data_IF_083952175344
#
_entry.id   IF_083952175344
#
_cell.length_a   1.000
_cell.length_b   1.000
_cell.length_c   1.000
_cell.angle_alpha   90.00
_cell.angle_beta   90.00
_cell.angle_gamma   90.00
#
_symmetry.space_group_name_H-M   'P 1'
#
loop_
_entity.id
_entity.type
_entity.pdbx_description
1 polymer ?
#
# COMPACT_ATOMS: atom_id res chain seq x y z
N UNK A 1 -5.88 -20.59 35.98
CA UNK A 1 -5.89 -19.59 35.03
C UNK A 1 -4.87 -19.30 34.02
N UNK A 2 -4.00 -20.48 34.25
CA UNK A 2 -2.49 -20.71 33.61
C UNK A 2 -2.72 -21.54 32.12
N UNK A 3 -2.79 -21.11 31.04
CA UNK A 3 -2.72 -22.25 29.74
C UNK A 3 -2.99 -20.94 29.05
N UNK A 4 -1.89 -20.31 28.04
CA UNK A 4 -2.01 -20.34 26.62
C UNK A 4 -0.74 -19.63 25.86
N UNK A 5 0.12 -19.79 26.07
CA UNK A 5 1.07 -19.24 24.99
C UNK A 5 2.49 -20.42 24.86
N UNK A 6 2.31 -21.40 25.20
CA UNK A 6 3.13 -22.52 24.55
C UNK A 6 3.20 -23.03 23.05
N UNK A 7 2.42 -21.95 22.08
CA UNK A 7 1.41 -22.32 20.90
C UNK A 7 1.84 -20.89 19.77
N UNK A 8 3.22 -20.97 19.54
CA UNK A 8 3.85 -20.59 18.50
C UNK A 8 4.21 -20.95 17.92
N UNK A 9 3.30 -21.68 16.45
CA UNK A 9 3.36 -22.80 15.67
C UNK A 9 5.13 -23.22 15.11
N UNK A 10 5.47 -22.04 14.66
CA UNK A 10 6.92 -21.95 13.97
C UNK A 10 8.07 -22.44 15.02
N UNK A 11 8.46 -22.18 16.34
CA UNK A 11 9.42 -21.93 16.86
C UNK A 11 9.67 -23.75 17.34
N UNK A 12 8.78 -24.64 17.30
CA UNK A 12 9.26 -25.99 17.34
C UNK A 12 9.84 -26.18 16.39
N UNK A 13 9.25 -26.25 14.93
CA UNK A 13 9.91 -26.98 14.12
C UNK A 13 11.23 -26.32 13.22
N UNK A 14 11.47 -25.15 13.42
CA UNK A 14 12.58 -24.57 13.65
C UNK A 14 13.69 -25.12 14.10
N UNK A 15 13.43 -25.66 16.10
CA UNK A 15 14.40 -26.19 16.80
C UNK A 15 14.47 -27.72 15.78
N UNK A 16 13.54 -28.04 16.37
CA UNK A 16 14.05 -29.57 15.29
C UNK A 16 14.67 -29.40 13.98
N UNK A 17 15.00 -28.72 13.23
CA UNK A 17 15.43 -28.64 11.94
C UNK A 17 17.10 -27.99 12.13
N UNK A 18 17.09 -27.40 13.10
CA UNK A 18 18.81 -26.84 13.94
C UNK A 18 19.09 -28.13 14.08
N UNK A 19 18.18 -29.25 15.38
CA UNK A 19 18.95 -30.08 15.95
C UNK A 19 19.57 -31.49 14.82
N UNK A 20 18.23 -31.16 13.81
CA UNK A 20 18.52 -32.49 12.63
C UNK A 20 19.86 -32.54 11.95
N UNK A 21 20.04 -31.06 11.71
CA UNK A 21 20.80 -30.19 11.10
C UNK A 21 22.90 -30.82 11.61
N UNK A 22 22.24 -30.17 12.74
CA UNK A 22 23.92 -30.74 14.00
C UNK A 22 23.85 -31.74 13.90
N UNK A 23 22.59 -32.71 13.87
CA UNK A 23 22.94 -34.34 13.99
C UNK A 23 23.33 -35.08 12.75
N UNK A 24 23.39 -34.19 11.32
CA UNK A 24 23.41 -34.72 9.99
C UNK A 24 22.76 -35.68 9.80
N UNK A 25 21.52 -35.93 10.27
CA UNK A 25 20.01 -36.50 10.19
C UNK A 25 19.18 -35.28 9.18
N UNK A 26 19.55 -35.97 7.34
CA UNK A 26 19.22 -35.29 6.43
C UNK A 26 17.65 -35.39 5.89
N UNK A 27 17.07 -36.49 6.22
CA UNK A 27 15.91 -36.96 6.32
C UNK A 27 14.84 -36.35 7.29
N UNK A 28 15.56 -36.38 8.28
CA UNK A 28 15.09 -35.46 9.49
C UNK A 28 14.65 -34.13 9.43
N UNK A 29 16.16 -33.60 8.91
CA UNK A 29 16.43 -32.71 8.19
C UNK A 29 15.13 -31.94 7.78
N UNK A 30 14.79 -32.63 6.72
CA UNK A 30 13.66 -32.26 5.20
C UNK A 30 12.27 -32.11 5.97
N UNK A 31 12.49 -33.79 6.42
CA UNK A 31 10.85 -33.67 7.28
C UNK A 31 10.63 -32.16 8.16
N UNK A 32 11.42 -31.89 9.28
CA UNK A 32 11.39 -30.85 9.88
C UNK A 32 11.07 -28.91 9.32
N UNK A 33 11.86 -29.38 7.89
CA UNK A 33 11.94 -27.78 7.11
C UNK A 33 10.27 -27.80 6.42
N UNK A 34 9.75 -28.98 5.74
CA UNK A 34 8.50 -29.31 5.59
C UNK A 34 7.27 -29.09 6.20
N UNK A 35 7.36 -29.41 7.16
CA UNK A 35 6.37 -28.99 8.86
C UNK A 35 6.41 -27.81 8.87
N UNK A 36 7.90 -27.05 9.02
CA UNK A 36 7.80 -25.60 9.49
C UNK A 36 6.99 -24.68 7.94
N UNK A 37 7.61 -25.19 6.50
CA UNK A 37 7.23 -24.59 5.60
C UNK A 37 5.49 -24.54 5.40
N UNK A 38 4.88 -25.15 5.87
CA UNK A 38 3.81 -25.74 5.93
C UNK A 38 2.89 -24.96 6.98
N UNK A 39 3.35 -24.85 8.41
CA UNK A 39 3.16 -23.83 8.99
C UNK A 39 2.83 -22.67 8.78
N UNK A 40 4.17 -21.99 8.23
CA UNK A 40 4.48 -20.61 7.59
C UNK A 40 3.70 -20.34 6.38
N UNK A 41 3.18 -21.17 5.41
CA UNK A 41 2.30 -20.76 4.78
C UNK A 41 0.76 -20.80 5.35
N UNK A 42 0.48 -21.54 6.16
CA UNK A 42 -1.12 -21.78 7.42
C UNK A 42 -1.22 -20.46 7.47
N UNK A 43 0.20 -19.51 8.66
CA UNK A 43 0.24 -18.33 8.81
C UNK A 43 0.01 -17.27 7.76
N UNK A 44 0.59 -17.35 6.33
CA UNK A 44 0.61 -16.58 5.66
C UNK A 44 -0.63 -16.38 4.76
N UNK A 45 -1.50 -17.33 4.77
CA UNK A 45 -2.71 -17.34 4.42
C UNK A 45 -3.89 -16.36 4.96
N UNK A 46 -3.82 -15.74 6.08
CA UNK A 46 -4.15 -14.66 6.93
C UNK A 46 -3.87 -13.45 6.36
N UNK A 47 -3.01 -12.98 5.71
CA UNK A 47 -2.56 -12.16 5.94
C UNK A 47 -2.67 -11.41 4.78
N UNK A 48 -2.24 -9.95 4.26
CA UNK A 48 -2.56 -9.35 3.23
C UNK A 48 -2.10 -9.95 1.52
N UNK A 49 -2.57 -9.92 0.34
CA UNK A 49 -2.32 -10.42 -0.97
C UNK A 49 -1.21 -10.40 -1.25
N UNK A 50 -0.31 -9.55 -1.21
CA UNK A 50 1.13 -9.34 -1.57
C UNK A 50 1.82 -10.62 -0.78
N UNK A 51 1.50 -10.66 0.74
CA UNK A 51 3.12 -11.12 1.36
C UNK A 51 2.46 -12.35 1.02
N UNK A 52 0.97 -13.13 0.83
CA UNK A 52 0.85 -14.34 0.02
C UNK A 52 1.46 -14.87 -1.52
N UNK A 53 1.02 -13.83 -2.26
CA UNK A 53 2.08 -13.87 -2.92
C UNK A 53 3.40 -13.85 -3.29
N UNK A 54 4.32 -13.47 -2.63
CA UNK A 54 5.59 -13.29 -2.07
C UNK A 54 5.85 -15.23 -1.55
N UNK A 55 4.87 -15.27 -1.03
CA UNK A 55 5.16 -16.39 -0.10
C UNK A 55 4.64 -18.17 -0.71
N UNK A 56 3.94 -17.36 -1.87
CA UNK A 56 4.12 -18.24 -3.08
C UNK A 56 4.95 -18.80 -4.38
N UNK A 57 5.55 -17.38 -4.75
CA UNK A 57 6.69 -17.46 -5.67
C UNK A 57 7.73 -18.31 -4.91
N UNK A 58 7.93 -17.89 -3.15
CA UNK A 58 9.07 -18.23 -2.57
C UNK A 58 8.98 -19.79 -2.76
N UNK A 59 7.72 -20.48 -2.39
CA UNK A 59 7.38 -22.13 -2.37
C UNK A 59 7.51 -22.85 -3.63
N UNK A 60 7.14 -21.72 -4.59
CA UNK A 60 7.26 -22.54 -6.04
C UNK A 60 8.60 -22.49 -6.57
N UNK A 61 9.84 -21.41 -6.48
CA UNK A 61 11.06 -21.59 -6.44
C UNK A 61 11.45 -22.41 -5.76
N UNK A 62 11.18 -22.83 -4.56
CA UNK A 62 11.58 -24.38 -3.95
C UNK A 62 11.44 -25.44 -4.70
N UNK A 63 9.63 -25.30 -5.01
CA UNK A 63 9.36 -26.69 -5.76
C UNK A 63 10.24 -26.63 -6.84
N UNK A 64 11.02 -25.94 -7.77
CA UNK A 64 12.05 -25.96 -8.73
C UNK A 64 12.73 -27.11 -8.58
N UNK A 65 13.33 -27.98 -7.18
CA UNK A 65 13.83 -28.05 -6.70
C UNK A 65 13.65 -30.65 -6.84
N UNK A 66 12.32 -29.89 -6.88
CA UNK A 66 11.10 -31.30 -6.88
C UNK A 66 11.95 -32.37 -8.23
N UNK A 67 11.99 -31.92 -9.07
CA UNK A 67 12.43 -32.72 -10.37
C UNK A 67 13.87 -33.67 -10.32
N UNK A 68 14.94 -32.75 -9.56
CA UNK A 68 16.11 -33.22 -9.02
C UNK A 68 15.65 -34.45 -7.69
N UNK A 69 14.69 -34.22 -6.82
CA UNK A 69 14.16 -34.87 -5.65
C UNK A 69 13.66 -36.41 -5.96
N UNK A 70 12.61 -36.47 -7.08
CA UNK A 70 11.85 -37.51 -8.09
C UNK A 70 12.63 -38.28 -8.46
N UNK A 71 13.90 -37.70 -9.43
CA UNK A 71 14.70 -38.43 -9.83
C UNK A 71 15.80 -39.35 -9.66
N UNK A 72 16.03 -38.37 -7.82
CA UNK A 72 16.60 -39.30 -7.07
C UNK A 72 16.19 -40.37 -5.92
N UNK A 73 14.36 -40.17 -5.85
CA UNK A 73 13.68 -41.18 -4.75
C UNK A 73 13.76 -42.26 -5.42
N UNK A 74 13.84 -42.58 -6.76
CA UNK A 74 13.60 -43.63 -7.16
C UNK A 74 14.96 -45.03 -6.67
N UNK A 75 15.83 -44.13 -6.42
CA UNK A 75 17.40 -45.27 -6.21
C UNK A 75 17.28 -45.15 -4.73
N UNK A 76 17.18 -44.61 -4.11
CA UNK A 76 17.09 -44.60 -2.42
C UNK A 76 15.85 -45.65 -1.75
N UNK A 77 14.30 -45.76 -2.56
CA UNK A 77 13.76 -46.63 -2.68
C UNK A 77 14.25 -48.28 -3.49
N UNK A 78 14.96 -48.25 -4.16
CA UNK A 78 15.65 -49.60 -4.56
C UNK A 78 16.80 -50.20 -3.64
N UNK A 79 17.50 -49.20 -2.62
CA UNK A 79 18.33 -49.15 -1.87
C UNK A 79 17.73 -50.25 -0.68
N UNK A 80 16.66 -49.25 -0.18
CA UNK A 80 16.18 -49.58 1.18
C UNK A 80 15.64 -50.93 0.96
N UNK A 81 15.05 -51.22 0.13
CA UNK A 81 14.22 -52.46 -0.77
C UNK A 81 12.82 -52.96 0.84
N UNK A 82 11.64 -51.68 0.44
CA UNK A 82 11.06 -51.49 1.12
C UNK A 82 9.74 -52.12 0.57
N UNK A 83 8.93 -52.76 1.51
CA UNK A 83 7.73 -54.23 0.99
C UNK A 83 6.89 -53.34 -0.27
N UNK A 84 6.24 -54.25 -1.20
CA UNK A 84 5.22 -53.45 -2.38
C UNK A 84 4.38 -52.62 -2.00
N UNK A 85 3.77 -52.18 -1.13
CA UNK A 85 2.64 -51.80 -0.69
C UNK A 85 3.54 -50.32 -0.43
N UNK A 86 4.31 -49.68 0.40
CA UNK A 86 4.96 -48.65 0.25
C UNK A 86 6.11 -48.25 -0.97
N UNK A 87 6.38 -49.11 -1.57
CA UNK A 87 6.95 -48.51 -3.17
C UNK A 87 5.98 -47.83 -3.61
N UNK A 88 4.93 -48.57 -4.13
CA UNK A 88 3.91 -47.89 -4.52
C UNK A 88 3.02 -46.69 -4.66
N UNK A 89 2.94 -46.70 -3.04
CA UNK A 89 2.79 -45.41 -2.36
C UNK A 89 3.18 -44.54 -2.93
N UNK A 90 4.40 -44.53 -2.93
CA UNK A 90 5.42 -43.31 -2.73
C UNK A 90 5.71 -43.03 -4.33
N UNK A 91 5.94 -44.09 -5.01
CA UNK A 91 5.26 -43.52 -6.93
C UNK A 91 4.56 -42.77 -7.17
N UNK A 92 2.95 -43.34 -6.41
CA UNK A 92 1.57 -42.66 -6.86
C UNK A 92 1.95 -41.17 -6.17
N UNK A 93 2.92 -40.68 -5.20
CA UNK A 93 2.86 -39.75 -4.48
C UNK A 93 3.82 -38.49 -5.45
N UNK A 94 4.59 -39.20 -5.57
CA UNK A 94 6.07 -38.88 -6.76
C UNK A 94 5.22 -38.58 -8.10
N UNK A 95 4.06 -39.31 -8.76
CA UNK A 95 3.52 -38.69 -9.75
C UNK A 95 2.49 -37.37 -9.48
N UNK A 96 1.61 -37.54 -8.28
CA UNK A 96 1.00 -36.57 -7.75
C UNK A 96 1.73 -35.09 -8.04
N UNK A 97 2.94 -34.92 -7.19
CA UNK A 97 3.88 -34.03 -7.39
C UNK A 97 4.51 -33.69 -8.33
N UNK A 98 4.20 -34.03 -9.10
CA UNK A 98 5.15 -34.03 -10.43
C UNK A 98 4.19 -33.59 -11.29
N UNK A 99 2.91 -33.78 -11.17
CA UNK A 99 1.65 -33.12 -12.47
C UNK A 99 1.33 -32.11 -11.55
N UNK A 100 1.24 -31.83 -10.21
CA UNK A 100 0.65 -30.82 -9.52
C UNK A 100 2.28 -29.34 -9.90
N UNK A 101 3.39 -29.59 -10.22
CA UNK A 101 4.20 -28.87 -10.45
C UNK A 101 3.95 -28.63 -12.07
N UNK A 102 4.41 -29.55 -12.91
CA UNK A 102 3.61 -28.75 -13.98
C UNK A 102 2.59 -28.31 -14.59
N UNK A 103 1.74 -28.71 -13.12
CA UNK A 103 0.45 -27.07 -13.22
C UNK A 103 0.81 -26.04 -13.11
N UNK A 104 1.33 -25.91 -11.71
CA UNK A 104 1.67 -24.64 -11.68
C UNK A 104 2.99 -23.64 -12.53
N UNK A 105 3.58 -24.31 -13.21
CA UNK A 105 4.86 -24.27 -14.10
C UNK A 105 3.90 -23.63 -15.23
N UNK A 106 2.47 -24.27 -15.59
CA UNK A 106 1.65 -23.93 -16.74
C UNK A 106 0.59 -22.31 -16.15
N UNK A 107 0.68 -22.43 -14.95
CA UNK A 107 -0.04 -21.57 -14.47
C UNK A 107 0.74 -20.02 -14.41
N UNK A 108 1.69 -20.37 -14.22
CA UNK A 108 3.01 -19.26 -13.93
C UNK A 108 3.10 -18.75 -15.19
N UNK A 109 3.22 -19.65 -16.58
CA UNK A 109 3.39 -18.59 -17.96
C UNK A 109 1.91 -18.10 -18.54
N UNK A 110 1.10 -18.83 -17.40
CA UNK A 110 -0.12 -17.59 -17.90
C UNK A 110 -0.16 -16.69 -17.25
N UNK A 111 0.16 -16.52 -15.79
CA UNK A 111 0.39 -15.41 -15.18
C UNK A 111 1.49 -13.84 -16.00
N UNK A 112 2.95 -14.60 -16.39
CA UNK A 112 3.85 -14.02 -16.84
C UNK A 112 3.20 -13.19 -18.50
N UNK A 113 1.97 -14.10 -18.75
CA UNK A 113 1.57 -13.50 -20.43
C UNK A 113 1.08 -12.65 -19.62
N UNK A 114 -0.04 -12.59 -18.86
CA UNK A 114 -0.80 -11.26 -18.44
C UNK A 114 -0.09 -10.05 -17.74
N UNK A 115 0.79 -10.40 -16.96
CA UNK A 115 1.56 -9.27 -16.79
C UNK A 115 2.10 -8.71 -17.54
N UNK A 116 2.59 -9.30 -19.19
CA UNK A 116 3.25 -8.53 -19.89
C UNK A 116 1.82 -7.88 -20.86
N UNK A 117 1.19 -8.12 -20.80
CA UNK A 117 -0.19 -7.67 -21.54
C UNK A 117 -0.69 -6.64 -20.47
N UNK A 118 -0.54 -6.65 -19.84
CA UNK A 118 -1.06 -5.48 -18.32
C UNK A 118 0.01 -4.20 -18.56
N UNK A 119 1.09 -4.71 -18.59
CA UNK A 119 2.61 -3.61 -19.33
C UNK A 119 2.39 -2.93 -20.25
N UNK A 120 1.80 -3.62 -21.55
CA UNK A 120 1.34 -3.27 -22.97
C UNK A 120 0.16 -2.29 -22.51
N UNK A 121 -0.81 -2.36 -22.20
CA UNK A 121 -1.96 -1.43 -21.64
C UNK A 121 -2.02 -0.16 -20.97
N UNK A 122 -0.75 -0.47 -19.77
CA UNK A 122 -0.15 0.59 -19.15
C UNK A 122 0.44 1.45 -20.09
N UNK A 123 1.41 0.94 -20.99
CA UNK A 123 2.28 1.52 -21.97
C UNK A 123 1.04 2.50 -23.01
N UNK A 124 0.10 2.12 -23.44
CA UNK A 124 -0.78 2.11 -24.34
C UNK A 124 -1.80 3.58 -23.48
N UNK A 125 -1.87 3.41 -22.48
CA UNK A 125 -2.90 4.04 -21.71
C UNK A 125 -2.22 5.10 -21.35
N UNK A 126 -0.68 5.59 -21.33
CA UNK A 126 0.39 6.51 -21.41
C UNK A 126 0.54 7.32 -22.67
N UNK A 127 0.45 6.21 -24.04
CA UNK A 127 0.30 6.81 -25.09
C UNK A 127 -0.38 7.83 -25.40
N UNK A 128 -1.73 7.07 -25.25
CA UNK A 128 -3.45 8.04 -25.13
C UNK A 128 -3.87 9.29 -24.18
N UNK A 129 -2.67 9.13 -23.09
CA UNK A 129 -2.61 10.51 -22.27
C UNK A 129 -2.10 11.94 -23.35
N UNK A 130 -0.44 11.28 -23.76
CA UNK A 130 -0.08 12.36 -24.25
C UNK A 130 -0.61 12.82 -25.74
N UNK A 131 -0.94 11.64 -26.66
CA UNK A 131 -1.70 12.25 -27.83
C UNK A 131 -3.27 12.98 -27.36
N UNK A 132 -3.85 12.91 -26.31
CA UNK A 132 -4.97 13.91 -25.24
C UNK A 132 -4.34 15.22 -25.23
N UNK A 133 -2.69 15.32 -24.69
CA UNK A 133 -2.37 16.56 -24.01
C UNK A 133 -1.89 16.97 -25.63
N UNK A 134 -1.33 16.07 -26.84
CA UNK A 134 -0.81 16.68 -28.00
C UNK A 134 -2.41 17.39 -28.68
N UNK A 135 -3.15 16.80 -28.33
CA UNK A 135 -4.64 17.19 -29.26
C UNK A 135 -4.98 18.54 -28.27
N UNK A 136 -4.90 18.70 -27.62
CA UNK A 136 -5.54 19.70 -26.47
C UNK A 136 -4.29 20.96 -26.83
N UNK A 137 -3.54 21.08 -27.34
CA UNK A 137 -2.37 22.01 -27.45
C UNK A 137 -2.57 22.28 -28.66
N UNK A 138 -2.91 21.21 -29.79
CA UNK A 138 -3.51 21.29 -31.13
C UNK A 138 -4.56 22.78 -31.21
N UNK A 139 -5.39 22.29 -30.45
CA UNK A 139 -6.67 23.49 -30.27
C UNK A 139 -6.81 24.52 -29.77
N UNK A 140 -4.87 24.31 -29.26
CA UNK A 140 -4.97 26.01 -27.92
C UNK A 140 -4.55 26.64 -29.15
N UNK A 141 -3.41 26.10 -30.24
CA UNK A 141 -2.97 26.97 -31.34
C UNK A 141 -4.16 27.30 -32.36
N UNK A 142 -4.98 26.36 -32.65
CA UNK A 142 -5.68 26.60 -33.74
C UNK A 142 -6.85 28.06 -33.43
N UNK A 143 -7.08 28.39 -31.69
CA UNK A 143 -7.46 29.26 -31.19
C UNK A 143 -7.09 30.02 -31.67
N UNK A 144 -5.37 30.21 -31.43
CA UNK A 144 -4.75 31.41 -31.10
C UNK A 144 -4.79 31.87 -32.67
N UNK A 145 -4.59 30.75 -33.98
CA UNK A 145 -4.50 31.38 -35.03
C UNK A 145 -5.96 32.35 -35.52
N UNK A 146 -6.92 31.68 -35.18
CA UNK A 146 -7.98 32.43 -35.13
C UNK A 146 -8.51 34.12 -34.40
N UNK A 147 -7.38 33.65 -33.43
CA UNK A 147 -7.76 35.17 -32.81
C UNK A 147 -6.84 36.23 -33.52
N UNK A 148 -5.39 35.75 -34.18
CA UNK A 148 -4.53 36.56 -35.18
C UNK A 148 -5.26 36.79 -36.39
N UNK A 149 -6.19 35.93 -36.94
CA UNK A 149 -6.99 36.40 -38.11
C UNK A 149 -7.94 37.63 -37.85
N UNK A 150 -8.84 37.60 -36.96
CA UNK A 150 -9.38 38.18 -36.41
C UNK A 150 -9.20 39.37 -35.94
N UNK A 151 -7.70 39.80 -35.84
CA UNK A 151 -6.84 40.50 -34.86
C UNK A 151 -6.24 41.47 -36.50
N UNK A 152 -5.77 40.95 -37.48
CA UNK A 152 -5.34 40.90 -38.70
C UNK A 152 -6.54 42.11 -39.65
N UNK A 153 -8.17 41.01 -39.91
CA UNK A 153 -9.07 41.77 -39.83
C UNK A 153 -9.66 42.93 -39.49
N UNK A 154 -9.00 43.27 -38.20
CA UNK A 154 -9.22 44.64 -37.24
C UNK A 154 -8.71 45.75 -37.92
N UNK A 155 -7.30 45.34 -37.89
CA UNK A 155 -6.46 46.20 -38.66
C UNK A 155 -6.72 46.47 -39.86
N UNK A 156 -7.03 45.77 -40.91
CA UNK A 156 -7.74 46.35 -41.93
C UNK A 156 -8.57 47.09 -41.82
N UNK A 157 -9.66 47.08 -41.40
CA UNK A 157 -10.73 47.70 -41.05
C UNK A 157 -10.40 48.94 -40.41
N UNK A 158 -9.12 49.41 -39.76
CA UNK A 158 -8.72 50.37 -39.44
C UNK A 158 -7.93 50.86 -40.43
N UNK A 159 -7.47 50.57 -41.23
CA UNK A 159 -6.30 51.07 -42.28
C UNK A 159 -7.62 51.49 -43.56
N UNK A 160 -8.53 50.80 -43.74
CA UNK A 160 -9.48 51.27 -44.52
C UNK A 160 -9.87 52.60 -43.73
N UNK A 161 -10.26 52.57 -42.96
CA UNK A 161 -10.61 53.83 -42.26
C UNK A 161 -9.71 54.96 -42.24
N UNK A 162 -8.54 54.58 -41.75
CA UNK A 162 -7.79 55.89 -41.76
C UNK A 162 -7.26 56.05 -43.58
N UNK A 163 -7.44 55.41 -44.35
CA UNK A 163 -7.26 55.95 -45.65
C UNK A 163 -8.70 56.73 -46.30
N UNK A 164 -9.78 56.34 -45.98
CA UNK A 164 -10.76 57.46 -45.80
C UNK A 164 -11.09 58.90 -45.20
N UNK A 165 -10.50 58.68 -44.09
CA UNK A 165 -10.01 60.06 -43.62
C UNK A 165 -8.96 60.73 -44.24
N UNK A 166 -8.43 60.10 -44.73
CA UNK A 166 -7.35 61.11 -45.65
C UNK A 166 -7.28 61.29 -47.13
N UNK A 167 -8.31 60.76 -47.82
CA UNK A 167 -8.20 61.13 -48.98
C UNK A 167 -9.62 62.12 -49.21
N UNK A 168 -10.13 63.20 -48.44
CA UNK A 168 -11.55 63.48 -48.44
C UNK A 168 -11.16 65.06 -47.86
N UNK A 169 -11.27 65.89 -49.21
CA UNK A 169 -11.26 67.29 -48.84
C UNK A 169 -12.32 68.22 -49.02
N UNK A 170 -11.93 69.52 -47.88
CA UNK A 170 -12.60 70.16 -46.65
C UNK A 170 -14.16 70.25 -46.73
N UNK A 171 -15.06 69.42 -47.89
CA UNK A 171 -16.79 69.40 -47.57
C UNK A 171 -16.25 67.98 -47.01
N UNK A 172 -15.73 66.98 -47.05
CA UNK A 172 -15.66 65.47 -46.41
C UNK A 172 -15.25 66.17 -45.21
N UNK A 173 -14.67 66.92 -44.53
CA UNK A 173 -14.20 67.29 -42.62
C UNK A 173 -15.71 67.16 -41.95
N UNK A 174 -16.68 67.80 -42.94
CA UNK A 174 -18.13 67.71 -42.37
C UNK A 174 -18.83 66.56 -42.32
N UNK A 175 -18.95 65.69 -43.32
CA UNK A 175 -19.16 64.36 -43.25
C UNK A 175 -18.30 63.61 -42.01
N UNK A 176 -17.03 63.56 -42.47
CA UNK A 176 -15.98 62.98 -41.57
C UNK A 176 -16.46 63.05 -39.96
N UNK A 177 -16.70 64.43 -39.78
CA UNK A 177 -17.18 65.10 -38.12
C UNK A 177 -18.39 64.35 -38.22
N UNK A 178 -19.18 63.80 -38.91
CA UNK A 178 -20.71 63.58 -38.72
C UNK A 178 -20.62 61.68 -38.89
N UNK A 179 -19.67 61.11 -39.61
CA UNK A 179 -19.48 59.75 -39.76
C UNK A 179 -18.89 59.65 -38.54
N UNK A 180 -17.90 60.18 -38.42
CA UNK A 180 -17.06 60.23 -37.05
C UNK A 180 -17.94 60.27 -36.16
N UNK A 181 -18.53 60.93 -35.59
CA UNK A 181 -19.53 61.20 -35.07
C UNK A 181 -20.76 59.69 -34.85
N UNK A 182 -20.99 59.17 -35.97
CA UNK A 182 -21.41 57.83 -35.98
C UNK A 182 -20.61 56.61 -36.01
N UNK A 183 -19.30 56.68 -35.96
CA UNK A 183 -18.70 55.86 -35.50
C UNK A 183 -18.57 55.68 -33.67
N UNK A 184 -18.18 56.83 -33.45
CA UNK A 184 -18.45 57.49 -32.13
C UNK A 184 -19.17 56.82 -31.18
N UNK A 185 -20.49 57.32 -31.56
CA UNK A 185 -22.02 56.40 -31.40
C UNK A 185 -22.12 55.09 -31.24
N UNK A 186 -21.52 54.65 -32.33
CA UNK A 186 -22.07 53.32 -33.07
C UNK A 186 -20.66 52.20 -31.73
N UNK A 187 -19.75 52.90 -31.70
CA UNK A 187 -18.48 52.87 -30.79
C UNK A 187 -18.79 51.98 -29.42
N UNK A 188 -19.75 53.92 -28.82
CA UNK A 188 -19.76 53.96 -27.51
C UNK A 188 -21.01 52.79 -27.07
N UNK A 189 -22.25 52.60 -28.28
CA UNK A 189 -23.18 51.61 -28.21
C UNK A 189 -22.43 50.02 -27.86
N UNK A 190 -21.68 49.67 -28.67
CA UNK A 190 -20.78 48.77 -28.92
C UNK A 190 -20.16 48.37 -27.25
N UNK A 191 -18.95 49.52 -26.89
CA UNK A 191 -19.02 49.78 -25.48
C UNK A 191 -19.72 49.57 -24.08
N UNK A 192 -21.31 50.11 -24.35
CA UNK A 192 -22.14 49.78 -23.54
C UNK A 192 -22.70 48.41 -23.49
N UNK A 193 -22.60 48.07 -24.58
CA UNK A 193 -23.52 46.04 -25.07
C UNK A 193 -22.97 45.42 -24.68
N UNK A 194 -21.02 45.61 -24.37
CA UNK A 194 -20.07 44.96 -24.24
C UNK A 194 -19.91 45.00 -22.73
N UNK A 195 -19.90 46.14 -22.17
CA UNK A 195 -19.30 46.56 -20.75
C UNK A 195 -19.91 44.90 -19.50
N UNK A 196 -22.02 45.21 -19.97
CA UNK A 196 -22.18 44.17 -18.98
C UNK A 196 -21.36 42.70 -19.48
N UNK A 197 -21.37 42.28 -20.24
CA UNK A 197 -20.97 41.02 -20.65
C UNK A 197 -19.69 40.81 -20.26
N UNK A 198 -18.78 41.69 -20.29
CA UNK A 198 -17.89 41.61 -19.26
C UNK A 198 -17.88 41.86 -18.02
N UNK A 199 -18.56 42.41 -17.25
CA UNK A 199 -18.61 42.91 -15.97
C UNK A 199 -19.18 41.54 -15.50
N UNK A 200 -20.40 40.15 -16.44
CA UNK A 200 -20.94 39.29 -16.00
C UNK A 200 -19.65 37.91 -16.02
N UNK A 201 -18.68 38.22 -17.35
CA UNK A 201 -17.93 36.91 -17.23
C UNK A 201 -16.77 37.34 -15.94
N UNK A 202 -16.54 38.51 -15.39
CA UNK A 202 -15.76 38.60 -14.20
C UNK A 202 -16.31 38.46 -13.09
N UNK A 203 -17.81 38.63 -12.81
CA UNK A 203 -18.28 38.56 -12.04
C UNK A 203 -18.28 36.70 -11.78
N UNK A 204 -18.70 36.00 -12.91
CA UNK A 204 -18.17 34.42 -12.90
C UNK A 204 -16.58 34.04 -12.63
N UNK A 205 -15.95 35.01 -13.11
CA UNK A 205 -14.39 34.62 -12.78
C UNK A 205 -13.86 34.42 -11.00
N UNK A 206 -15.14 35.87 -10.60
CA UNK A 206 -14.82 35.97 -9.50
C UNK A 206 -15.14 34.81 -8.61
N UNK A 207 -16.83 34.67 -9.24
CA UNK A 207 -17.08 33.65 -8.00
C UNK A 207 -16.83 32.25 -8.29
N UNK A 208 -16.25 32.01 -9.55
CA UNK A 208 -14.99 30.90 -9.65
C UNK A 208 -13.73 30.58 -8.45
N UNK A 209 -13.30 31.67 -8.65
CA UNK A 209 -11.86 32.26 -7.87
C UNK A 209 -12.21 32.09 -6.41
N UNK A 210 -13.23 32.62 -5.89
CA UNK A 210 -13.63 32.11 -4.80
C UNK A 210 -13.74 31.01 -4.00
N UNK A 211 -14.99 30.08 -5.13
CA UNK A 211 -15.20 28.63 -5.18
C UNK A 211 -13.66 27.98 -4.66
N UNK A 212 -12.67 27.89 -5.66
CA UNK A 212 -11.41 27.43 -5.68
C UNK A 212 -10.57 27.65 -4.88
N UNK A 213 -10.50 28.88 -3.85
CA UNK A 213 -9.87 29.47 -3.20
C UNK A 213 -10.64 28.58 -1.47
N UNK A 214 -11.64 28.30 -1.48
CA UNK A 214 -12.44 27.90 -0.25
C UNK A 214 -12.04 26.37 -0.18
N UNK A 215 -11.64 25.91 -1.38
CA UNK A 215 -11.45 24.16 -1.90
C UNK A 215 -10.34 24.11 -1.69
N UNK A 216 -9.19 24.90 -2.11
CA UNK A 216 -7.83 25.21 -1.49
C UNK A 216 -7.21 25.12 -0.26
N UNK A 217 -8.32 26.08 0.70
CA UNK A 217 -7.88 26.35 2.13
C UNK A 217 -8.52 24.66 2.70
N UNK A 218 -9.41 24.37 1.85
CA UNK A 218 -10.29 22.78 2.82
C UNK A 218 -8.93 21.70 2.33
N UNK A 219 -8.57 22.01 1.29
CA UNK A 219 -7.61 20.67 0.99
C UNK A 219 -6.31 20.95 1.72
N UNK A 220 -5.70 22.47 1.67
CA UNK A 220 -4.55 23.14 2.66
C UNK A 220 -4.72 22.02 4.44
N UNK A 221 -6.02 22.42 4.61
CA UNK A 221 -6.13 21.78 6.14
C UNK A 221 -6.29 20.48 6.41
N UNK A 222 -7.01 19.85 5.04
CA UNK A 222 -6.90 17.90 5.37
C UNK A 222 -5.46 17.35 5.25
N UNK A 223 -4.46 18.15 4.47
CA UNK A 223 -3.35 17.70 4.36
C UNK A 223 -2.74 18.27 5.64
N UNK A 224 -3.15 19.45 6.28
CA UNK A 224 -2.04 19.28 7.97
C UNK A 224 -2.67 18.80 8.59
N UNK A 225 -4.19 18.19 8.76
CA UNK A 225 -4.34 17.15 9.59
C UNK A 225 -3.98 15.99 9.28
N UNK A 226 -4.32 15.39 8.22
CA UNK A 226 -2.98 14.40 7.93
C UNK A 226 -1.57 14.14 8.21
N UNK A 227 -0.77 15.41 8.03
CA UNK A 227 0.40 15.27 8.47
C UNK A 227 0.99 15.64 9.93
N UNK A 228 -0.29 16.09 10.52
CA UNK A 228 -0.32 15.60 11.81
C UNK A 228 -0.40 14.70 13.05
N UNK A 229 -1.64 14.22 12.03
CA UNK A 229 -1.79 12.41 12.33
C UNK A 229 -0.75 11.33 12.33
N UNK A 230 0.38 11.62 11.05
CA UNK A 230 1.30 10.55 10.63
C UNK A 230 2.46 11.26 11.43
N UNK A 231 2.41 12.64 11.98
CA UNK A 231 3.59 12.72 12.99
C UNK A 231 3.15 12.29 14.04
N UNK A 232 1.66 12.24 14.97
CA UNK A 232 1.23 11.39 16.15
C UNK A 232 2.15 10.03 15.98
N UNK A 233 1.33 9.64 15.00
CA UNK A 233 1.01 8.06 14.48
C UNK A 233 2.98 7.52 14.63
N UNK A 234 4.14 8.70 14.38
CA UNK A 234 5.49 8.34 14.05
C UNK A 234 5.94 8.62 15.26
N UNK A 235 5.59 9.38 16.38
CA UNK A 235 5.72 9.71 17.59
C UNK A 235 5.42 8.08 18.62
N UNK A 236 4.52 7.88 18.37
CA UNK A 236 3.67 6.55 19.11
C UNK A 236 4.83 5.49 19.02
N UNK A 237 4.76 5.26 17.50
CA UNK A 237 5.77 4.45 17.07
C UNK A 237 7.01 4.44 17.50
N UNK A 238 7.90 5.56 17.72
CA UNK A 238 9.09 5.92 18.53
C UNK A 238 8.90 5.42 20.14
N UNK A 239 7.49 5.47 21.06
CA UNK A 239 7.66 5.85 21.64
C UNK A 239 7.50 3.90 22.42
N UNK A 240 7.26 3.42 21.58
CA UNK A 240 6.83 2.00 21.70
C UNK A 240 8.12 1.11 21.09
N UNK A 241 8.78 1.44 20.35
CA UNK A 241 9.98 1.31 19.98
C UNK A 241 11.00 1.28 21.55
N UNK A 242 11.07 2.19 21.65
CA UNK A 242 11.42 2.22 23.10
C UNK A 242 11.23 2.30 24.71
N UNK A 243 9.81 1.66 24.69
CA UNK A 243 9.25 1.01 25.51
C UNK A 243 9.70 -0.53 25.51
N UNK A 244 9.13 -1.43 24.50
CA UNK A 244 8.98 -2.60 24.26
C UNK A 244 10.26 -3.51 24.88
N UNK A 245 11.90 -2.88 24.04
CA UNK A 245 12.87 -3.20 24.33
C UNK A 245 13.44 -3.65 25.85
N UNK A 246 12.93 -2.17 26.58
CA UNK A 246 12.85 -2.02 28.16
C UNK A 246 12.38 -3.03 28.58
N UNK A 247 10.71 -3.20 28.50
CA UNK A 247 10.17 -4.26 28.96
C UNK A 247 10.58 -5.45 28.97
N UNK A 248 11.31 -5.83 27.85
CA UNK A 248 12.07 -7.40 27.48
C UNK A 248 13.27 -7.36 27.97
N UNK A 249 13.93 -6.45 28.29
CA UNK A 249 14.78 -6.25 29.67
C UNK A 249 14.91 -7.01 31.23
N UNK A 250 13.63 -5.72 31.66
CA UNK A 250 13.03 -5.91 32.58
C UNK A 250 12.24 -7.39 33.07
N UNK A 251 11.84 -8.44 31.98
CA UNK A 251 11.09 -9.83 32.14
C UNK A 251 12.84 -10.38 32.16
N UNK A 252 13.53 -10.33 31.09
CA UNK A 252 14.35 -10.96 31.44
C UNK A 252 15.55 -11.08 32.70
N UNK A 253 15.21 -9.69 33.27
CA UNK A 253 15.77 -9.61 34.74
C UNK A 253 14.87 -9.98 35.66
N UNK A 254 13.50 -10.36 35.75
CA UNK A 254 13.21 -10.78 36.45
C UNK A 254 13.68 -12.52 36.35
N UNK A 255 13.27 -12.88 34.67
CA UNK A 255 13.96 -14.33 34.80
C UNK A 255 15.12 -14.79 35.21
N UNK A 256 16.03 -13.79 35.41
CA UNK A 256 17.64 -13.83 36.08
C UNK A 256 17.59 -14.47 37.21
N UNK A 257 16.96 -13.17 37.76
CA UNK A 257 16.71 -13.11 39.81
C UNK A 257 15.39 -14.64 40.08
N UNK A 258 14.53 -14.99 39.12
CA UNK A 258 13.81 -16.20 39.73
C UNK A 258 14.74 -17.46 39.35
N UNK A 259 15.15 -17.61 38.24
CA UNK A 259 16.34 -18.32 38.64
C UNK A 259 17.84 -18.52 39.23
N UNK A 260 18.16 -17.14 40.18
CA UNK A 260 19.31 -17.68 40.69
C UNK A 260 18.37 -18.05 42.59
N UNK A 261 16.92 -17.22 42.79
CA UNK A 261 16.41 -18.14 43.43
C UNK A 261 16.11 -19.05 43.95
N UNK A 262 15.62 -19.73 42.45
CA UNK A 262 15.80 -21.03 42.89
C UNK A 262 17.07 -21.95 42.92
N UNK A 263 18.44 -21.65 42.28
CA UNK A 263 19.29 -22.64 42.65
C UNK A 263 19.77 -21.85 43.86
N UNK A 264 19.58 -20.88 44.75
CA UNK A 264 19.81 -20.07 45.82
C UNK A 264 18.71 -21.40 47.32
N UNK A 265 17.47 -21.74 46.62
CA UNK A 265 16.41 -22.68 47.45
C UNK A 265 17.11 -23.51 47.27
N UNK A 266 18.00 -24.34 46.55
CA UNK A 266 18.49 -25.62 46.09
C UNK A 266 19.93 -25.90 46.77
N UNK A 267 20.65 -24.76 46.91
CA UNK A 267 21.75 -25.09 47.53
C UNK A 267 21.91 -24.73 48.95
N UNK A 268 21.17 -23.97 49.72
CA UNK A 268 20.74 -23.46 51.26
C UNK A 268 20.21 -25.04 51.66
N UNK A 269 20.39 -26.37 51.54
CA UNK A 269 19.98 -27.29 52.48
C UNK A 269 18.63 -27.67 52.78
N UNK A 270 18.22 -28.51 52.22
CA UNK A 270 17.16 -29.41 52.30
C UNK A 270 17.65 -30.47 53.29
N UNK A 271 18.37 -29.70 54.31
CA UNK A 271 18.86 -30.33 55.15
C UNK A 271 18.86 -29.79 56.64
N UNK A 272 17.70 -29.23 56.98
CA UNK A 272 17.38 -28.78 58.62
C UNK A 272 16.49 -27.88 59.26
N UNK A 273 15.41 -27.21 58.24
CA UNK A 273 14.55 -26.62 58.52
C UNK A 273 13.63 -27.26 57.56
N UNK A 274 12.81 -28.48 57.78
CA UNK A 274 11.67 -29.14 57.19
C UNK A 274 10.61 -28.59 57.71
N UNK A 275 9.22 -28.06 57.19
CA UNK A 275 8.21 -27.52 57.51
C UNK A 275 7.86 -26.07 57.64
N UNK A 276 8.78 -25.15 56.81
CA UNK A 276 8.21 -23.68 56.34
C UNK A 276 8.73 -23.50 54.90
N UNK A 277 9.42 -24.45 54.57
CA UNK A 277 10.18 -23.81 53.03
C UNK A 277 9.24 -24.61 51.88
N UNK A 278 8.58 -25.71 52.12
CA UNK A 278 7.07 -26.37 51.61
C UNK A 278 6.50 -24.81 50.49
N UNK A 279 6.20 -23.87 51.35
CA UNK A 279 5.26 -22.80 50.53
C UNK A 279 6.62 -22.06 49.60
N UNK A 280 7.59 -21.86 49.84
CA UNK A 280 8.43 -20.85 48.36
C UNK A 280 8.88 -21.43 47.51
N UNK A 281 8.94 -23.14 47.24
CA UNK A 281 8.35 -23.69 46.13
C UNK A 281 7.82 -23.31 45.08
N UNK A 282 6.71 -23.22 45.82
CA UNK A 282 5.23 -22.64 45.07
C UNK A 282 5.76 -21.29 44.72
N UNK A 283 6.12 -20.30 45.45
CA UNK A 283 5.92 -18.77 45.43
C UNK A 283 7.17 -18.93 44.42
N UNK A 284 8.57 -19.35 44.17
CA UNK A 284 9.23 -19.32 43.01
C UNK A 284 8.62 -19.87 41.73
N UNK A 285 7.81 -20.81 41.55
CA UNK A 285 7.31 -21.55 40.57
C UNK A 285 6.50 -20.37 39.69
N UNK A 286 5.50 -19.60 40.82
CA UNK A 286 4.67 -18.54 40.61
C UNK A 286 5.40 -17.58 40.22
N UNK A 287 6.15 -17.17 40.54
CA UNK A 287 7.09 -15.97 40.03
C UNK A 287 7.64 -16.04 38.53
N UNK A 288 7.99 -17.51 38.66
CA UNK A 288 8.65 -17.62 36.86
C UNK A 288 7.35 -17.61 35.77
N UNK A 289 6.44 -18.65 36.59
CA UNK A 289 4.91 -18.38 35.67
C UNK A 289 4.22 -17.45 35.57
N UNK A 290 4.72 -16.24 36.39
CA UNK A 290 4.16 -14.56 36.24
C UNK A 290 4.94 -13.95 35.69
N UNK A 291 6.47 -13.84 35.72
CA UNK A 291 6.91 -13.08 34.55
C UNK A 291 6.89 -13.88 33.33
N UNK A 292 6.27 -15.16 32.57
CA UNK A 292 7.04 -15.77 31.71
C UNK A 292 5.08 -15.25 30.64
N UNK A 293 4.15 -15.18 32.19
CA UNK A 293 3.16 -14.63 31.71
C UNK A 293 2.51 -13.19 31.12
N UNK A 294 3.78 -12.56 31.73
CA UNK A 294 4.02 -11.00 31.21
C UNK A 294 4.65 -11.10 29.89
N UNK A 295 5.48 -11.94 29.75
CA UNK A 295 6.65 -11.87 28.40
C UNK A 295 5.35 -11.94 27.33
N UNK A 296 4.63 -13.18 27.57
CA UNK A 296 3.15 -13.37 26.01
C UNK A 296 2.29 -12.27 26.05
N UNK A 297 1.75 -11.75 27.36
CA UNK A 297 1.02 -10.52 27.74
C UNK A 297 1.73 -9.33 26.50
N UNK A 298 3.01 -9.10 26.75
CA UNK A 298 3.50 -8.10 25.78
C UNK A 298 3.87 -8.65 24.46
N UNK A 299 4.23 -9.90 24.29
CA UNK A 299 3.66 -9.78 22.53
C UNK A 299 2.94 -10.28 22.34
N UNK A 300 1.59 -10.36 22.63
CA UNK A 300 0.25 -10.08 22.23
C UNK A 300 -0.05 -8.76 21.77
N UNK A 301 0.21 -8.03 22.97
CA UNK A 301 0.09 -6.78 22.67
C UNK A 301 1.09 -6.40 21.33
N UNK A 302 2.10 -6.55 21.64
CA UNK A 302 3.24 -5.77 20.48
C UNK A 302 2.97 -6.39 19.07
N UNK A 303 1.68 -7.77 18.96
CA UNK A 303 1.51 -8.25 18.07
C UNK A 303 0.17 -7.62 17.16
N UNK A 304 -0.84 -7.50 18.47
CA UNK A 304 -2.24 -6.63 18.28
C UNK A 304 -1.61 -4.74 17.80
N UNK A 305 -0.59 -4.19 18.16
CA UNK A 305 0.00 -3.25 17.68
C UNK A 305 0.40 -3.37 16.81
N UNK A 306 1.15 -3.91 16.39
CA UNK A 306 1.90 -4.39 14.83
C UNK A 306 0.91 -4.32 13.93
N UNK A 307 -0.40 -5.20 13.83
CA UNK A 307 -1.30 -5.69 13.04
C UNK A 307 -2.18 -4.74 12.90
N UNK A 308 -2.64 -3.58 14.43
CA UNK A 308 -3.20 -2.36 14.31
C UNK A 308 -2.28 -1.08 13.58
N UNK A 309 -1.30 -1.49 13.45
CA UNK A 309 -0.10 -0.07 12.91
C UNK A 309 0.05 -0.31 11.27
N UNK A 310 -0.26 -1.77 10.70
CA UNK A 310 -0.04 -2.08 9.59
C UNK A 310 -1.58 -2.46 9.03
N UNK A 311 -2.88 -2.26 9.66
CA UNK A 311 -3.99 -2.57 8.86
C UNK A 311 -4.23 -0.92 9.34
N UNK A 312 -3.80 0.03 9.61
CA UNK A 312 -3.97 1.33 9.05
C UNK A 312 -3.51 1.85 8.07
N UNK A 313 -4.02 1.21 6.98
CA UNK A 313 -3.36 2.15 5.79
C UNK A 313 -4.11 3.28 5.78
N UNK A 314 -3.79 4.43 4.76
CA UNK A 314 -4.53 5.79 4.85
C UNK A 314 -5.24 5.62 3.59
N UNK A 315 -6.49 4.59 3.92
CA UNK A 315 -7.73 4.25 2.79
C UNK A 315 -8.39 5.78 2.95
N UNK A 316 -7.93 6.94 2.19
CA UNK A 316 -8.59 7.95 1.96
C UNK A 316 -9.35 7.50 0.81
N UNK A 317 -10.74 6.35 1.11
CA UNK A 317 -11.47 6.53 0.02
C UNK A 317 -12.50 8.01 -0.11
N UNK A 318 -12.18 8.42 -0.96
CA UNK A 318 -13.14 9.12 -1.32
C UNK A 318 -14.05 9.23 -2.13
N UNK A 319 -14.36 8.29 -1.77
CA UNK A 319 -16.15 8.20 -2.14
C UNK A 319 -16.91 8.18 -1.23
N UNK A 320 -17.62 8.73 0.29
CA UNK A 320 -18.04 9.26 1.02
C UNK A 320 -18.79 10.15 1.27
N UNK A 321 -19.18 11.71 -0.35
CA UNK A 321 -19.88 12.57 -0.25
C UNK A 321 -19.96 13.18 -1.71
N UNK A 322 -21.05 11.95 -2.66
CA UNK A 322 -21.48 12.23 -3.60
C UNK A 322 -22.76 11.50 -3.79
N UNK A 323 -23.56 12.00 -2.27
CA UNK A 323 -24.83 11.80 -2.23
C UNK A 323 -26.27 12.67 -1.91
N UNK A 324 -26.11 14.21 -2.09
CA UNK A 324 -27.06 14.93 -1.60
C UNK A 324 -26.64 16.41 -2.21
N UNK A 325 -27.53 16.57 -3.93
CA UNK A 325 -28.60 17.35 -4.45
C UNK A 325 -29.16 17.11 -5.79
N UNK A 326 -30.23 16.67 -5.13
CA UNK A 326 -31.38 16.21 -6.07
C UNK A 326 -32.33 17.07 -5.14
N UNK A 327 -32.27 18.33 -5.06
CA UNK A 327 -33.51 19.52 -5.21
C UNK A 327 -33.59 20.68 -6.35
N UNK A 328 -34.95 20.85 -6.14
CA UNK A 328 -35.50 21.82 -7.26
C UNK A 328 -35.08 21.86 -8.58
N UNK A 329 -36.37 21.12 -9.33
CA UNK A 329 -37.21 21.13 -10.01
C UNK A 329 -38.45 21.89 -9.28
N UNK A 330 -38.41 23.34 -9.70
CA UNK A 330 -40.27 23.56 -9.11
C UNK A 330 -40.07 25.53 -10.28
N UNK A 331 -41.14 26.04 -11.13
CA UNK A 331 -41.16 27.32 -11.54
C UNK A 331 -40.96 27.77 -12.80
#
# INVERSE_FOLDING_TARGET
>A
MAAADDVSPGGRARRELGDALAGGDFLAALGASLRWTAQALAELCDDDGTAALEGLFGLYDALGEVPALTAGAPRLVAAARPGERPAEQLDKRLAELTALHERLRADRTVLERLAAVEDDLRRRLAEHAELRDRIAELRRLERLVDTLDALGGQQQVVDARLEALRSRDVSAERTLAADCGALVRLGEDQLDALAPRTREALRRAEDIGERLAVEERELARVTSELDERSRRLEAVRTELGEHVPQLERYARADRELAEALAEWADTDGAAGRGDRLGDTGTALDRARSAAADVERRLGAIDRVLREALDQAPVSWDGTSSGRGRQDNQSV
#
